data_IF_003754059283
#
_entry.id   IF_003754059283
#
_cell.length_a   1.000
_cell.length_b   1.000
_cell.length_c   1.000
_cell.angle_alpha   90.00
_cell.angle_beta   90.00
_cell.angle_gamma   90.00
#
_symmetry.space_group_name_H-M   'P 1'
#
loop_
_entity.id
_entity.type
_entity.pdbx_description
1 polymer ?
#
# COMPACT_ATOMS: atom_id res chain seq x y z
N UNK A 1 30.18 36.13 4.57
CA UNK A 1 30.66 36.09 2.70
C UNK A 1 31.69 36.20 2.64
N UNK A 2 32.21 37.48 2.74
CA UNK A 2 33.54 38.29 2.92
C UNK A 2 34.77 37.68 3.32
N UNK A 3 34.18 37.09 4.91
CA UNK A 3 35.38 36.26 5.46
C UNK A 3 35.82 35.03 4.84
N UNK A 4 34.54 34.36 4.81
CA UNK A 4 34.58 33.15 3.80
C UNK A 4 34.77 33.14 2.76
N UNK A 5 34.85 33.63 1.47
CA UNK A 5 35.92 33.85 0.66
C UNK A 5 36.88 34.07 0.67
N UNK A 6 37.68 34.89 1.26
CA UNK A 6 39.25 34.84 1.77
C UNK A 6 39.29 33.63 2.67
N UNK A 7 38.96 32.86 3.25
CA UNK A 7 39.11 31.95 3.75
C UNK A 7 39.23 30.47 2.79
N UNK A 8 38.42 30.56 1.53
CA UNK A 8 38.26 29.81 0.74
C UNK A 8 39.64 30.36 -0.63
N UNK A 9 40.06 31.21 -0.43
CA UNK A 9 41.58 31.26 -1.41
C UNK A 9 42.63 30.56 -1.13
N UNK A 10 42.40 29.76 -2.33
CA UNK A 10 44.11 28.88 -2.50
C UNK A 10 43.34 27.59 -1.99
N UNK A 11 42.31 27.00 -1.99
CA UNK A 11 41.84 25.65 -1.10
C UNK A 11 41.45 24.80 -3.03
N UNK A 12 42.12 23.48 -2.91
CA UNK A 12 41.34 22.84 -4.31
C UNK A 12 40.58 22.41 -4.37
N UNK A 13 39.64 22.30 -4.92
CA UNK A 13 38.11 21.65 -5.08
C UNK A 13 37.96 21.19 -6.41
N UNK A 14 37.97 19.67 -6.59
CA UNK A 14 37.73 18.96 -8.07
C UNK A 14 39.22 19.03 -8.77
N UNK A 15 40.52 19.26 -8.19
CA UNK A 15 41.50 19.87 -9.26
C UNK A 15 41.98 21.02 -9.66
N UNK A 16 40.93 22.30 -9.35
CA UNK A 16 40.79 23.27 -9.31
C UNK A 16 41.17 24.25 -8.02
N UNK A 17 42.31 25.40 -8.38
CA UNK A 17 42.51 25.97 -7.10
C UNK A 17 41.88 27.03 -7.01
N UNK A 18 40.68 27.52 -5.96
CA UNK A 18 39.84 28.35 -5.71
C UNK A 18 40.61 29.92 -5.50
N UNK A 19 40.98 30.87 -6.37
CA UNK A 19 41.44 32.18 -6.39
C UNK A 19 40.07 33.17 -6.35
N UNK A 20 39.75 33.17 -5.06
CA UNK A 20 39.13 34.21 -4.55
C UNK A 20 39.13 35.63 -3.97
N UNK A 21 40.14 35.98 -4.11
CA UNK A 21 40.91 37.24 -3.24
C UNK A 21 41.44 38.06 -4.45
N UNK A 22 41.07 39.13 -4.85
CA UNK A 22 42.18 40.22 -5.30
C UNK A 22 42.93 41.16 -5.13
N UNK A 23 43.78 41.35 -5.20
CA UNK A 23 44.52 42.43 -4.27
C UNK A 23 44.54 44.10 -5.46
N UNK A 24 44.01 44.77 -4.46
CA UNK A 24 43.90 46.10 -5.34
C UNK A 24 44.85 47.09 -4.33
N UNK A 25 45.49 47.97 -5.09
CA UNK A 25 46.28 49.28 -4.56
C UNK A 25 44.68 50.55 -4.69
N UNK A 26 44.45 50.58 -3.38
CA UNK A 26 43.71 51.85 -2.92
C UNK A 26 44.37 53.23 -3.43
N UNK A 27 43.68 54.11 -3.08
CA UNK A 27 43.72 55.93 -3.48
C UNK A 27 44.96 55.98 -2.40
N UNK A 28 45.36 55.58 -1.54
CA UNK A 28 46.51 55.95 -0.47
C UNK A 28 47.60 55.14 -0.70
N UNK A 29 47.69 54.02 -1.57
CA UNK A 29 48.70 53.25 -2.12
C UNK A 29 48.88 51.97 -1.10
N UNK A 30 47.76 51.75 -0.52
CA UNK A 30 48.03 50.49 0.15
C UNK A 30 47.01 49.45 -0.31
N UNK A 31 47.71 47.85 -0.11
CA UNK A 31 47.48 46.72 -0.54
C UNK A 31 45.42 46.41 -0.20
N UNK A 32 44.65 46.48 -0.32
CA UNK A 32 43.43 45.92 0.19
C UNK A 32 43.20 44.71 -0.50
N UNK A 33 42.61 43.49 -0.14
CA UNK A 33 41.89 42.54 -0.40
C UNK A 33 40.58 42.71 -0.76
N UNK A 34 40.40 42.37 -1.73
CA UNK A 34 38.77 42.33 -2.12
C UNK A 34 38.39 40.95 -2.99
N UNK A 35 37.01 40.39 -2.26
CA UNK A 35 36.81 39.29 -2.27
C UNK A 35 35.99 39.41 -3.51
N UNK A 36 36.16 38.28 -4.67
CA UNK A 36 35.73 38.04 -5.48
C UNK A 36 34.16 38.03 -5.50
N UNK A 37 33.24 38.27 -6.37
CA UNK A 37 31.63 38.75 -6.40
C UNK A 37 31.49 36.79 -6.49
N UNK A 38 30.61 36.31 -5.53
CA UNK A 38 30.82 34.88 -5.89
C UNK A 38 28.89 34.88 -6.53
N UNK A 39 28.97 33.94 -7.52
CA UNK A 39 27.93 33.79 -8.27
C UNK A 39 27.42 31.88 -7.92
N UNK A 40 26.34 31.76 -7.19
CA UNK A 40 25.84 30.92 -7.01
C UNK A 40 25.07 29.96 -8.04
N UNK A 41 25.30 28.82 -8.25
CA UNK A 41 24.70 28.23 -9.71
C UNK A 41 23.90 27.07 -8.68
N UNK A 42 22.79 27.17 -8.95
CA UNK A 42 22.15 25.92 -8.49
C UNK A 42 22.16 24.55 -9.33
N UNK A 43 21.80 23.46 -8.44
CA UNK A 43 22.53 21.80 -8.86
C UNK A 43 21.58 21.99 -10.06
N UNK A 44 22.03 21.17 -10.86
CA UNK A 44 21.45 20.78 -12.22
C UNK A 44 20.13 19.95 -11.26
N UNK A 45 18.95 19.37 -12.27
CA UNK A 45 17.69 18.72 -12.44
C UNK A 45 18.39 17.65 -11.42
N UNK A 46 19.39 16.59 -11.63
CA UNK A 46 19.49 15.57 -10.97
C UNK A 46 19.91 15.88 -9.96
N UNK A 47 21.18 16.17 -9.66
CA UNK A 47 21.36 17.00 -8.32
C UNK A 47 20.59 17.42 -6.98
N UNK A 48 19.59 18.40 -8.07
CA UNK A 48 18.52 18.69 -7.15
C UNK A 48 17.39 17.40 -6.56
N UNK A 49 17.23 16.68 -7.30
CA UNK A 49 16.94 15.53 -7.17
C UNK A 49 17.55 14.54 -6.10
N UNK A 50 18.67 14.22 -5.99
CA UNK A 50 19.76 13.48 -5.30
C UNK A 50 19.70 14.37 -4.15
N UNK A 51 20.08 15.73 -3.70
CA UNK A 51 19.97 16.22 -2.57
C UNK A 51 18.64 16.07 -1.95
N UNK A 52 17.33 16.56 -2.33
CA UNK A 52 16.24 16.42 -2.25
C UNK A 52 15.67 14.47 -1.45
N UNK A 53 16.50 14.11 -2.18
CA UNK A 53 16.61 12.38 -1.68
C UNK A 53 17.44 12.02 -0.10
N UNK A 54 18.26 13.16 -0.22
CA UNK A 54 19.09 12.56 0.59
C UNK A 54 18.53 13.72 2.27
N UNK A 55 17.46 13.95 1.79
CA UNK A 55 16.97 14.36 3.54
C UNK A 55 16.07 13.55 4.01
N UNK A 56 16.20 13.54 5.58
CA UNK A 56 15.70 12.63 6.17
C UNK A 56 14.32 11.96 6.56
N UNK A 57 13.51 12.88 5.79
CA UNK A 57 12.21 12.96 5.81
C UNK A 57 11.93 12.06 4.67
N UNK A 58 12.57 12.52 3.06
CA UNK A 58 12.37 11.59 2.09
C UNK A 58 12.79 10.51 1.91
N UNK A 59 14.29 10.51 2.42
CA UNK A 59 14.66 9.02 2.36
C UNK A 59 13.77 7.79 2.74
N UNK A 60 13.39 8.18 4.33
CA UNK A 60 12.61 7.24 4.95
C UNK A 60 11.33 7.00 4.45
N UNK A 61 10.10 8.16 3.68
CA UNK A 61 9.55 7.59 3.11
C UNK A 61 9.82 6.90 1.65
N UNK A 62 10.37 7.48 1.11
CA UNK A 62 10.74 6.55 -0.42
C UNK A 62 11.12 5.55 0.23
N UNK A 63 12.03 4.90 1.29
CA UNK A 63 12.50 3.76 1.55
C UNK A 63 11.37 2.60 2.01
N UNK A 64 10.27 3.31 2.50
CA UNK A 64 8.89 2.46 3.42
C UNK A 64 8.07 2.35 2.30
N UNK A 65 7.91 3.73 1.54
CA UNK A 65 6.59 3.40 0.20
C UNK A 65 7.49 2.22 -0.74
N UNK A 66 8.69 2.11 -1.20
CA UNK A 66 9.43 1.42 -2.29
C UNK A 66 9.08 -0.02 -1.84
N UNK A 67 9.63 -0.50 -0.10
CA UNK A 67 9.64 -2.17 0.13
C UNK A 67 8.07 -1.72 -0.27
N UNK A 68 6.98 -0.88 0.33
CA UNK A 68 5.90 -1.72 0.71
C UNK A 68 5.18 -1.64 -0.74
N UNK A 69 5.34 -1.07 -2.17
CA UNK A 69 4.89 -1.33 -3.28
C UNK A 69 5.66 -2.29 -3.88
N UNK A 70 6.77 -2.70 -3.46
CA UNK A 70 7.33 -4.26 -3.69
C UNK A 70 6.36 -5.12 -3.47
N UNK A 71 5.90 -5.39 -2.21
CA UNK A 71 4.93 -6.28 -1.25
C UNK A 71 3.97 -6.47 -2.14
N UNK A 72 3.09 -5.32 -2.71
CA UNK A 72 2.17 -4.78 -2.89
C UNK A 72 2.11 -5.63 -4.81
N UNK A 73 2.58 -5.35 -5.18
CA UNK A 73 2.90 -6.04 -6.76
C UNK A 73 3.29 -8.32 -6.48
N UNK A 74 4.12 -7.82 -5.65
CA UNK A 74 4.36 -9.38 -5.45
C UNK A 74 2.96 -10.07 -5.30
N UNK A 75 1.67 -9.62 -4.02
CA UNK A 75 1.01 -10.29 -3.49
C UNK A 75 -0.08 -9.73 -4.85
N UNK A 76 -0.17 -8.55 -5.52
CA UNK A 76 -1.64 -8.45 -6.08
C UNK A 76 -0.85 -8.90 -7.90
N UNK A 77 -0.33 -9.24 -8.08
CA UNK A 77 0.28 -10.02 -9.49
C UNK A 77 -0.18 -8.81 -10.78
N UNK A 78 0.03 -7.65 -10.41
CA UNK A 78 -0.12 -6.97 -11.50
C UNK A 78 0.35 -6.37 -12.73
N UNK A 79 0.53 -5.53 -13.40
CA UNK A 79 0.47 -4.95 -14.75
C UNK A 79 2.58 -4.76 -14.12
N UNK A 80 2.96 -4.65 -13.23
CA UNK A 80 4.18 -4.35 -12.65
C UNK A 80 4.36 -3.36 -12.62
N UNK A 81 3.48 -2.16 -12.77
CA UNK A 81 3.73 -0.74 -12.66
C UNK A 81 3.64 -0.38 -11.09
N UNK A 82 3.06 -0.82 -9.73
CA UNK A 82 3.38 -0.79 -8.71
C UNK A 82 4.91 -1.25 -8.37
N UNK A 83 5.12 -2.00 -8.83
CA UNK A 83 6.93 -2.92 -8.56
C UNK A 83 7.63 -1.88 -9.38
N UNK A 84 7.97 -1.17 -10.67
CA UNK A 84 8.50 -0.64 -10.97
C UNK A 84 8.80 0.91 -10.64
N UNK A 85 7.76 1.61 -9.99
CA UNK A 85 7.33 2.52 -8.48
C UNK A 85 8.43 2.58 -7.30
N UNK A 86 7.75 1.17 -6.61
CA UNK A 86 8.30 0.62 -5.81
C UNK A 86 9.96 0.43 -5.94
N UNK A 87 10.47 -0.20 -6.98
CA UNK A 87 11.28 -0.55 -7.31
C UNK A 87 12.61 0.98 -7.25
N UNK A 88 12.04 2.05 -7.71
CA UNK A 88 12.53 3.23 -8.00
C UNK A 88 12.41 4.03 -7.13
N UNK A 89 11.39 3.80 -5.99
CA UNK A 89 11.52 4.52 -4.95
C UNK A 89 12.57 4.09 -3.75
N UNK A 90 12.48 2.86 -4.06
CA UNK A 90 13.28 1.76 -3.25
C UNK A 90 14.58 2.23 -3.32
N UNK A 91 15.20 2.44 -4.75
CA UNK A 91 16.46 2.85 -5.06
C UNK A 91 16.82 3.86 -4.70
N UNK A 92 15.88 5.28 -4.41
CA UNK A 92 16.26 6.55 -4.20
C UNK A 92 16.54 6.92 -2.77
N UNK A 93 15.16 6.12 -1.74
CA UNK A 93 15.25 6.08 -0.61
C UNK A 93 16.53 5.23 0.18
N UNK A 94 17.01 4.40 -0.70
CA UNK A 94 18.89 3.41 -0.33
C UNK A 94 19.58 4.47 -0.31
N UNK A 95 19.56 5.27 -0.89
CA UNK A 95 20.49 6.06 -1.17
C UNK A 95 21.04 7.41 -0.11
N UNK A 96 19.14 7.58 -0.44
CA UNK A 96 19.40 8.75 0.98
C UNK A 96 19.40 8.29 2.57
N UNK A 97 19.19 7.05 2.55
CA UNK A 97 19.95 6.98 3.68
C UNK A 97 21.27 6.33 3.79
N UNK A 98 21.82 6.00 2.71
CA UNK A 98 23.42 5.76 2.27
C UNK A 98 23.98 6.99 2.60
N UNK A 99 23.76 8.28 3.05
CA UNK A 99 24.33 9.86 2.61
C UNK A 99 23.61 9.99 4.14
N UNK A 100 22.92 9.74 4.75
CA UNK A 100 22.60 10.02 6.53
C UNK A 100 22.92 9.09 7.49
N UNK A 101 23.13 9.45 8.58
CA UNK A 101 23.82 8.88 9.27
C UNK A 101 23.16 7.90 10.54
N UNK A 102 22.21 6.80 9.73
CA UNK A 102 21.74 5.84 9.91
C UNK A 102 22.24 4.72 11.05
N UNK A 103 21.23 4.03 11.95
CA UNK A 103 21.74 2.98 12.41
C UNK A 103 21.17 1.44 11.57
N UNK A 104 22.29 1.00 11.29
CA UNK A 104 21.79 -0.19 10.25
C UNK A 104 20.97 -1.44 11.10
N UNK A 105 21.20 -1.09 12.15
CA UNK A 105 20.29 -1.81 13.11
C UNK A 105 18.61 -1.93 13.15
N UNK A 106 18.26 -0.17 13.07
CA UNK A 106 17.25 0.22 12.55
C UNK A 106 16.87 0.08 10.96
N UNK A 107 17.48 0.10 10.03
CA UNK A 107 17.13 -0.14 8.49
C UNK A 107 16.99 -1.73 8.81
N UNK A 108 17.60 -2.25 8.82
CA UNK A 108 17.02 -3.60 9.37
C UNK A 108 16.07 -4.24 9.85
N UNK A 109 15.29 -3.31 11.18
CA UNK A 109 14.14 -3.51 11.45
C UNK A 109 12.80 -2.97 10.70
N UNK A 110 13.32 -2.43 10.25
CA UNK A 110 12.24 -1.75 9.04
C UNK A 110 11.81 -2.59 7.90
N UNK A 111 13.30 -3.22 7.35
CA UNK A 111 12.78 -3.92 6.49
C UNK A 111 11.89 -5.59 7.01
N UNK A 112 12.80 -5.83 8.23
CA UNK A 112 11.93 -7.21 9.05
C UNK A 112 10.14 -6.23 9.39
N UNK A 113 10.30 -5.59 9.43
CA UNK A 113 8.22 -4.95 9.67
C UNK A 113 8.01 -5.42 8.37
N UNK A 114 8.31 -4.88 7.32
CA UNK A 114 8.07 -4.67 5.90
C UNK A 114 7.70 -6.49 5.54
N UNK A 115 8.78 -7.43 6.06
CA UNK A 115 8.65 -8.52 6.04
C UNK A 115 7.67 -9.37 6.61
N UNK A 116 7.43 -8.72 7.81
CA UNK A 116 6.46 -9.05 9.04
C UNK A 116 4.89 -9.08 8.42
N UNK A 117 4.37 -7.37 7.54
CA UNK A 117 3.71 -7.30 7.14
C UNK A 117 3.10 -8.21 6.21
N UNK A 118 4.10 -8.76 5.03
CA UNK A 118 4.32 -9.58 4.09
C UNK A 118 3.37 -11.33 4.78
N UNK A 119 3.51 -11.42 5.85
CA UNK A 119 2.89 -12.81 6.22
C UNK A 119 1.15 -12.68 5.90
N UNK A 120 0.91 -11.92 7.01
CA UNK A 120 -0.31 -11.57 7.06
C UNK A 120 -1.39 -11.18 6.07
N UNK A 121 -0.13 -10.58 4.94
CA UNK A 121 -0.92 -9.94 3.33
C UNK A 121 -1.35 -11.47 2.88
N UNK A 122 -0.47 -12.59 3.23
CA UNK A 122 -0.61 -13.78 2.22
C UNK A 122 -1.65 -14.54 2.42
N UNK A 123 -2.48 -14.17 3.90
CA UNK A 123 -3.59 -14.76 4.50
C UNK A 123 -4.60 -13.71 4.49
N UNK A 124 -4.42 -12.42 3.78
CA UNK A 124 -5.32 -11.73 3.58
C UNK A 124 -6.29 -11.28 4.75
N UNK A 125 -5.63 -11.22 5.81
CA UNK A 125 -5.88 -10.90 7.11
C UNK A 125 -5.58 -10.02 8.31
N UNK A 126 -5.39 -9.18 8.69
CA UNK A 126 -4.27 -8.95 9.65
C UNK A 126 -4.21 -9.53 10.79
N UNK A 127 -2.86 -9.87 11.49
CA UNK A 127 -3.37 -10.71 13.00
C UNK A 127 -2.19 -10.06 13.56
N UNK A 128 -1.02 -11.31 14.12
CA UNK A 128 -0.28 -11.41 14.72
C UNK A 128 1.39 -10.37 14.17
N UNK A 129 1.49 -10.76 12.86
CA UNK A 129 2.32 -10.16 12.23
C UNK A 129 2.26 -8.77 11.66
N UNK A 130 0.85 -8.80 11.34
CA UNK A 130 0.70 -7.00 11.11
C UNK A 130 0.83 -5.97 12.81
N UNK A 131 0.41 -6.72 13.61
CA UNK A 131 0.87 -5.85 14.66
C UNK A 131 2.55 -5.75 15.47
N UNK A 132 3.40 -7.31 14.94
CA UNK A 132 4.33 -7.14 15.25
C UNK A 132 5.23 -6.39 14.50
N UNK A 133 4.94 -6.24 13.00
CA UNK A 133 4.97 -5.27 11.85
C UNK A 133 5.58 -4.10 12.17
N UNK A 134 3.94 -3.37 12.79
CA UNK A 134 3.77 -2.05 13.44
C UNK A 134 4.73 -1.78 14.18
N UNK A 135 4.86 -2.52 15.56
CA UNK A 135 5.52 -2.51 16.61
C UNK A 135 7.35 -2.08 16.48
N UNK A 136 7.83 -3.04 15.45
CA UNK A 136 9.05 -2.97 14.66
C UNK A 136 9.38 -1.37 13.56
N UNK A 137 8.44 -1.39 13.14
CA UNK A 137 8.06 0.06 11.93
C UNK A 137 8.13 1.10 12.57
N UNK A 138 7.70 1.40 14.04
CA UNK A 138 7.28 2.01 14.81
C UNK A 138 9.10 2.41 15.80
N UNK A 139 9.50 1.70 16.28
CA UNK A 139 10.88 1.69 17.23
C UNK A 139 12.05 1.78 15.74
N UNK A 140 11.55 1.34 14.83
CA UNK A 140 13.05 1.31 14.07
C UNK A 140 12.61 2.89 13.42
N UNK A 141 11.58 3.64 12.91
CA UNK A 141 11.25 4.90 12.41
C UNK A 141 11.62 6.04 13.89
N UNK A 142 11.43 5.81 14.84
CA UNK A 142 12.06 6.35 16.42
C UNK A 142 13.54 6.65 16.40
N UNK A 143 13.96 5.54 16.22
CA UNK A 143 15.79 5.19 16.04
C UNK A 143 16.55 5.31 15.44
N UNK A 144 16.16 5.29 14.07
CA UNK A 144 16.86 5.30 12.59
C UNK A 144 17.66 6.18 12.26
N UNK A 145 17.93 7.62 12.79
CA UNK A 145 19.01 8.48 12.54
C UNK A 145 19.80 8.78 14.23
N UNK A 146 20.96 8.60 13.43
CA UNK A 146 21.51 8.71 14.66
C UNK A 146 22.23 10.60 15.04
N UNK A 147 22.37 10.70 16.24
CA UNK A 147 22.79 12.45 16.41
C UNK A 147 24.07 12.46 16.14
N UNK A 148 24.08 13.94 15.29
CA UNK A 148 25.55 14.15 14.87
C UNK A 148 25.87 14.99 15.91
N UNK A 149 26.93 15.13 16.67
CA UNK A 149 27.62 16.10 17.40
C UNK A 149 27.26 17.58 17.36
N UNK A 150 26.47 17.87 17.86
CA UNK A 150 25.68 19.57 18.72
C UNK A 150 24.61 19.60 17.71
N UNK A 151 23.92 18.40 17.07
CA UNK A 151 22.79 18.60 16.55
C UNK A 151 21.71 17.13 16.79
N UNK A 152 20.87 17.05 17.40
CA UNK A 152 19.58 16.37 17.15
C UNK A 152 19.34 15.92 15.60
N UNK A 153 19.03 14.95 14.70
CA UNK A 153 18.91 14.83 13.40
C UNK A 153 17.81 13.98 13.71
N UNK A 154 16.25 15.08 14.44
CA UNK A 154 15.32 14.03 14.22
C UNK A 154 14.40 14.41 13.29
N UNK A 155 13.28 13.54 12.51
CA UNK A 155 12.13 13.39 12.09
C UNK A 155 11.28 14.35 12.51
N UNK A 156 10.47 15.61 11.96
CA UNK A 156 9.36 16.22 12.07
C UNK A 156 8.20 15.04 12.60
N UNK A 157 7.52 15.28 13.58
CA UNK A 157 6.58 14.81 14.36
C UNK A 157 5.21 14.10 13.17
N UNK A 158 5.47 15.30 11.95
CA UNK A 158 4.51 15.37 11.23
C UNK A 158 4.57 14.06 10.04
N UNK A 159 6.36 13.85 9.67
CA UNK A 159 6.64 12.56 9.25
C UNK A 159 6.82 11.61 9.77
N UNK A 160 7.02 11.29 11.03
CA UNK A 160 6.12 10.10 11.90
C UNK A 160 4.88 9.60 12.06
N UNK A 161 4.29 10.63 11.85
CA UNK A 161 2.66 10.35 12.31
C UNK A 161 2.44 9.92 10.88
N UNK A 162 2.70 10.52 9.84
CA UNK A 162 2.01 10.31 8.45
C UNK A 162 3.01 9.24 7.91
N UNK A 163 4.30 8.66 8.32
CA UNK A 163 4.68 7.01 7.86
C UNK A 163 4.28 6.24 8.45
N UNK A 164 4.26 6.52 9.68
CA UNK A 164 3.15 5.04 10.67
C UNK A 164 1.74 5.20 10.13
N UNK A 165 1.02 5.97 10.19
CA UNK A 165 0.13 6.70 9.73
C UNK A 165 -0.73 5.45 8.28
N UNK A 166 0.43 5.97 7.43
CA UNK A 166 0.37 5.07 5.85
C UNK A 166 0.62 4.47 6.22
N UNK A 167 1.85 3.37 7.17
CA UNK A 167 2.21 1.75 6.72
C UNK A 167 1.23 1.18 7.24
N UNK A 168 0.60 1.31 8.38
CA UNK A 168 -0.78 1.19 9.17
C UNK A 168 -2.08 1.14 8.20
N UNK A 169 -2.32 2.26 7.48
CA UNK A 169 -3.53 2.09 6.37
C UNK A 169 -3.16 1.16 5.93
N UNK A 170 -1.92 0.96 4.82
CA UNK A 170 -1.50 0.06 3.48
C UNK A 170 -1.72 -1.72 4.45
N UNK A 171 -1.28 -1.51 5.13
CA UNK A 171 -1.41 -2.95 5.56
C UNK A 171 -2.39 -3.70 6.30
N UNK A 172 -3.16 -2.56 7.16
CA UNK A 172 -4.61 -2.97 8.16
C UNK A 172 -5.39 -3.07 7.05
N UNK A 173 -5.85 -2.25 6.04
CA UNK A 173 -6.71 -1.95 5.04
C UNK A 173 -6.58 -2.43 4.01
N UNK A 174 -5.21 -1.69 3.27
CA UNK A 174 -5.08 -1.62 2.24
C UNK A 174 -4.97 -2.88 1.69
N UNK A 175 -3.67 -3.57 1.54
CA UNK A 175 -3.40 -4.80 0.63
C UNK A 175 -4.13 -5.83 1.18
N UNK A 176 -4.77 -6.21 2.60
CA UNK A 176 -6.21 -7.14 2.92
C UNK A 176 -7.20 -7.00 1.57
N UNK A 177 -7.51 -5.64 1.65
CA UNK A 177 -8.64 -5.60 0.33
C UNK A 177 -8.40 -5.80 -0.79
N UNK A 178 -7.44 -5.75 -1.62
CA UNK A 178 -6.64 -5.98 -2.68
C UNK A 178 -6.67 -7.24 -2.81
N UNK A 179 -6.02 -7.93 -2.09
CA UNK A 179 -5.71 -9.80 -1.76
C UNK A 179 -7.37 -10.15 -1.95
N UNK A 180 -8.27 -9.88 -1.25
CA UNK A 180 -9.89 -10.20 -1.45
C UNK A 180 -10.83 -9.92 -2.37
N UNK A 181 -9.91 -8.22 -3.39
CA UNK A 181 -10.90 -8.40 -4.50
C UNK A 181 -10.30 -8.99 -5.53
N UNK A 182 -9.04 -9.61 -5.72
CA UNK A 182 -8.65 -10.62 -7.00
C UNK A 182 -9.43 -12.17 -6.37
N UNK A 183 -9.62 -12.89 -5.32
CA UNK A 183 -9.94 -13.95 -5.13
C UNK A 183 -11.54 -13.90 -4.77
N UNK A 184 -12.30 -12.75 -4.91
CA UNK A 184 -13.79 -12.74 -5.06
C UNK A 184 -14.22 -13.43 -6.47
N UNK A 185 -15.20 -14.05 -5.95
CA UNK A 185 -15.79 -15.30 -6.75
C UNK A 185 -16.77 -13.75 -8.05
N UNK A 186 -16.25 -13.92 -8.83
CA UNK A 186 -17.02 -13.00 -9.67
C UNK A 186 -18.45 -12.97 -9.86
N UNK A 187 -19.11 -12.19 -8.81
CA UNK A 187 -20.48 -12.22 -9.21
C UNK A 187 -21.53 -11.53 -10.21
N UNK A 188 -20.43 -10.21 -10.88
CA UNK A 188 -20.13 -9.59 -12.24
C UNK A 188 -20.31 -10.15 -13.28
N UNK A 189 -21.50 -9.59 -13.57
CA UNK A 189 -22.15 -10.56 -15.25
C UNK A 189 -23.16 -12.00 -15.00
N UNK A 190 -23.55 -11.86 -14.10
CA UNK A 190 -24.61 -12.85 -13.51
C UNK A 190 -25.69 -12.04 -12.97
N UNK A 191 -26.03 -10.91 -13.19
CA UNK A 191 -27.27 -10.32 -13.30
C UNK A 191 -28.03 -10.30 -14.33
N UNK A 192 -28.05 -11.16 -15.31
CA UNK A 192 -28.78 -11.59 -16.18
C UNK A 192 -29.32 -13.14 -15.76
N UNK A 193 -29.20 -13.85 -14.87
CA UNK A 193 -29.71 -15.28 -14.44
C UNK A 193 -30.65 -14.18 -13.31
N UNK A 194 -30.74 -13.31 -12.84
CA UNK A 194 -31.98 -12.77 -12.11
C UNK A 194 -33.34 -12.66 -13.24
N UNK A 195 -34.27 -13.05 -12.97
CA UNK A 195 -35.69 -13.55 -13.27
C UNK A 195 -35.49 -14.57 -14.70
N UNK A 196 -34.50 -15.14 -14.82
CA UNK A 196 -34.46 -16.67 -15.69
C UNK A 196 -34.93 -17.28 -15.20
N UNK A 197 -35.95 -18.33 -15.66
CA UNK A 197 -36.52 -19.72 -15.45
C UNK A 197 -35.08 -20.63 -15.19
N UNK A 198 -35.71 -21.93 -14.42
CA UNK A 198 -35.55 -22.91 -14.43
C UNK A 198 -36.33 -23.79 -14.29
N UNK A 199 -35.42 -24.86 -14.02
CA UNK A 199 -35.94 -26.47 -13.56
C UNK A 199 -35.10 -27.11 -12.40
N UNK A 200 -36.38 -27.10 -11.35
CA UNK A 200 -35.64 -28.06 -9.87
C UNK A 200 -35.19 -29.54 -10.49
N UNK A 201 -33.61 -29.32 -10.63
CA UNK A 201 -32.85 -30.51 -10.52
C UNK A 201 -33.12 -31.70 -9.27
N UNK A 202 -32.98 -31.13 -8.11
CA UNK A 202 -33.19 -32.29 -6.62
C UNK A 202 -34.60 -31.38 -5.97
N UNK A 203 -34.70 -32.04 -5.38
CA UNK A 203 -35.99 -31.49 -4.47
C UNK A 203 -35.09 -29.83 -3.52
N UNK A 204 -35.31 -29.14 -3.91
CA UNK A 204 -34.83 -28.12 -2.83
C UNK A 204 -35.48 -27.26 -1.63
N UNK A 205 -34.98 -28.12 -0.03
CA UNK A 205 -36.18 -27.46 1.16
C UNK A 205 -34.87 -27.36 1.63
N UNK A 206 -34.62 -26.41 2.39
CA UNK A 206 -34.26 -24.79 1.58
C UNK A 206 -33.39 -25.31 0.34
N UNK A 207 -32.53 -25.76 0.58
CA UNK A 207 -31.00 -26.06 -0.19
C UNK A 207 -31.24 -27.11 -1.57
N UNK A 208 -30.81 -27.08 -2.72
CA UNK A 208 -30.96 -28.50 -3.58
C UNK A 208 -30.50 -27.72 -4.57
N UNK A 209 -30.46 -27.88 -6.29
CA UNK A 209 -29.91 -27.60 -7.17
C UNK A 209 -30.91 -27.45 -8.49
N UNK A 210 -30.84 -26.47 -9.15
CA UNK A 210 -31.72 -25.92 -10.13
C UNK A 210 -30.71 -25.81 -11.43
N UNK A 211 -31.51 -26.09 -12.74
CA UNK A 211 -30.70 -26.34 -14.52
C UNK A 211 -31.78 -24.80 -14.33
N UNK A 212 -30.66 -23.87 -15.30
CA UNK A 212 -31.01 -22.87 -15.22
C UNK A 212 -29.93 -22.12 -17.03
N UNK A 213 -30.25 -22.00 -18.18
CA UNK A 213 -29.98 -21.87 -19.43
C UNK A 213 -28.57 -23.13 -19.31
N UNK A 214 -29.34 -24.58 -18.94
CA UNK A 214 -28.86 -25.68 -19.40
C UNK A 214 -27.00 -25.96 -18.49
N UNK A 215 -27.13 -25.26 -17.27
CA UNK A 215 -26.34 -24.84 -16.35
C UNK A 215 -27.18 -25.26 -15.08
N UNK A 216 -25.92 -26.09 -14.03
CA UNK A 216 -26.42 -26.69 -13.05
C UNK A 216 -26.06 -25.51 -12.01
N UNK A 217 -27.23 -25.07 -10.99
CA UNK A 217 -26.53 -24.52 -9.74
C UNK A 217 -27.48 -24.71 -8.57
N UNK A 218 -26.35 -24.19 -8.08
CA UNK A 218 -26.87 -24.22 -6.53
C UNK A 218 -27.67 -23.67 -5.96
N UNK A 219 -29.22 -24.06 -5.76
CA UNK A 219 -30.41 -23.07 -5.19
C UNK A 219 -30.52 -22.86 -3.69
N UNK A 220 -31.05 -22.44 -3.17
CA UNK A 220 -32.23 -22.46 -2.12
C UNK A 220 -33.43 -21.27 -2.58
N UNK A 221 -34.34 -21.60 -1.15
CA UNK A 221 -35.50 -21.32 -1.53
C UNK A 221 -35.83 -20.74 0.07
N UNK A 222 -37.36 -20.18 0.20
CA UNK A 222 -37.51 -19.92 1.16
C UNK A 222 -38.47 -21.54 1.96
N UNK A 223 -38.23 -21.36 3.12
CA UNK A 223 -38.49 -22.81 3.93
C UNK A 223 -40.21 -22.86 3.55
N UNK A 224 -41.02 -21.67 3.18
CA UNK A 224 -42.31 -21.64 3.27
C UNK A 224 -42.86 -22.13 1.71
N UNK A 225 -41.51 -22.29 0.76
CA UNK A 225 -42.14 -22.48 -0.48
C UNK A 225 -40.99 -23.86 -0.85
N UNK A 226 -41.08 -25.33 -0.43
CA UNK A 226 -40.62 -26.46 -0.70
C UNK A 226 -40.72 -26.24 -2.29
N UNK A 227 -39.78 -26.46 -3.04
CA UNK A 227 -40.08 -27.15 -4.65
C UNK A 227 -39.44 -28.23 -4.98
N UNK A 228 -40.55 -29.15 -5.10
CA UNK A 228 -40.14 -30.75 -5.88
C UNK A 228 -39.11 -30.52 -6.73
N UNK A 229 -38.08 -31.93 -7.21
CA UNK A 229 -37.42 -31.92 -8.16
C UNK A 229 -38.76 -31.87 -9.45
N UNK A 230 -38.26 -31.81 -10.55
CA UNK A 230 -38.60 -31.39 -11.70
C UNK A 230 -40.03 -30.01 -12.09
N UNK A 231 -39.67 -29.11 -10.70
CA UNK A 231 -40.63 -28.13 -11.05
C UNK A 231 -39.80 -26.87 -11.02
N UNK A 232 -40.36 -25.86 -12.45
CA UNK A 232 -40.04 -24.39 -12.87
C UNK A 232 -40.21 -23.53 -11.68
N UNK A 233 -39.20 -23.07 -11.83
CA UNK A 233 -38.92 -21.83 -11.00
C UNK A 233 -38.07 -20.71 -11.62
N UNK A 234 -38.19 -19.67 -10.83
CA UNK A 234 -37.58 -18.29 -11.39
C UNK A 234 -36.40 -17.80 -10.43
N UNK A 235 -35.74 -17.54 -10.62
CA UNK A 235 -34.57 -16.99 -10.12
C UNK A 235 -34.96 -15.68 -9.26
N UNK A 236 -34.88 -15.29 -8.50
CA UNK A 236 -35.36 -14.40 -7.30
C UNK A 236 -34.61 -13.32 -7.40
N UNK A 237 -33.28 -13.86 -7.32
CA UNK A 237 -31.84 -12.99 -6.45
C UNK A 237 -30.36 -13.84 -6.60
N UNK A 238 -29.59 -13.48 -6.51
CA UNK A 238 -28.31 -14.24 -6.49
C UNK A 238 -27.29 -14.05 -5.25
N UNK A 239 -27.13 -14.66 -4.26
CA UNK A 239 -26.32 -14.94 -2.89
C UNK A 239 -25.04 -15.79 -3.26
N UNK A 240 -24.02 -14.96 -3.72
CA UNK A 240 -22.52 -15.40 -3.73
C UNK A 240 -22.61 -16.66 -5.10
N UNK A 241 -22.83 -17.37 -4.65
CA UNK A 241 -22.76 -19.08 -5.90
C UNK A 241 -23.92 -19.63 -5.52
N UNK A 242 -25.19 -19.42 -4.79
CA UNK A 242 -26.41 -19.83 -4.26
C UNK A 242 -27.46 -19.24 -5.02
N UNK A 243 -28.37 -19.48 -5.87
CA UNK A 243 -29.26 -18.64 -6.49
C UNK A 243 -30.50 -18.85 -5.55
N UNK A 244 -31.18 -18.21 -4.92
CA UNK A 244 -32.40 -17.30 -4.65
C UNK A 244 -33.34 -17.65 -5.27
N UNK A 245 -34.54 -18.76 -5.57
CA UNK A 245 -35.57 -19.50 -6.42
C UNK A 245 -36.65 -19.42 -5.85
N UNK A 246 -37.67 -19.10 -6.46
CA UNK A 246 -38.83 -18.93 -6.34
C UNK A 246 -39.68 -19.57 -7.20
N UNK A 247 -41.26 -20.08 -6.97
CA UNK A 247 -41.77 -21.16 -8.04
C UNK A 247 -42.68 -20.15 -8.62
N UNK A 248 -42.80 -20.43 -10.12
CA UNK A 248 -43.61 -20.00 -11.17
C UNK A 248 -44.95 -19.24 -10.76
N UNK A 249 -45.40 -20.23 -9.64
CA UNK A 249 -46.41 -19.97 -9.01
C UNK A 249 -47.03 -20.02 -7.66
N UNK A 250 -47.48 -18.70 -6.90
CA UNK A 250 -47.32 -18.79 -5.28
C UNK A 250 -47.51 -20.18 -4.64
N UNK A 251 -46.90 -21.07 -4.13
CA UNK A 251 -47.02 -22.11 -3.63
C UNK A 251 -46.44 -22.05 -2.21
N UNK A 252 -46.97 -20.60 -1.68
CA UNK A 252 -46.45 -20.54 0.20
C UNK A 252 -47.55 -21.74 0.80
N UNK A 253 -46.72 -22.72 1.39
CA UNK A 253 -47.67 -23.64 2.12
C UNK A 253 -47.39 -22.46 3.31
N UNK A 254 -49.00 -23.24 4.04
CA UNK A 254 -49.10 -22.52 5.47
C UNK A 254 -48.51 -23.42 6.55
N UNK A 255 -47.61 -22.44 7.23
CA UNK A 255 -47.31 -23.50 8.65
C UNK A 255 -48.37 -24.23 9.60
N UNK A 256 -49.58 -23.62 9.44
CA UNK A 256 -50.94 -23.68 10.23
C UNK A 256 -51.63 -25.17 9.54
N UNK A 257 -51.22 -25.48 8.52
CA UNK A 257 -51.28 -27.29 8.09
C UNK A 257 -50.68 -28.08 8.61
N UNK A 258 -49.17 -27.82 8.50
CA UNK A 258 -48.37 -28.79 9.88
C UNK A 258 -48.87 -29.33 10.45
N UNK A 259 -49.27 -28.72 11.22
CA UNK A 259 -49.71 -29.25 12.60
C UNK A 259 -50.89 -30.02 12.85
N UNK A 260 -51.86 -29.81 11.27
CA UNK A 260 -53.24 -31.09 11.44
C UNK A 260 -52.39 -32.53 11.09
N UNK A 261 -51.13 -32.84 10.70
CA UNK A 261 -50.87 -34.01 9.94
C UNK A 261 -50.33 -35.04 11.07
N UNK A 262 -49.74 -34.47 12.05
CA UNK A 262 -49.16 -35.40 13.36
C UNK A 262 -50.29 -35.89 14.35
N UNK A 263 -51.61 -35.47 14.21
CA UNK A 263 -52.76 -36.58 14.77
C UNK A 263 -53.74 -36.79 14.37
N UNK A 264 -53.07 -38.10 13.50
CA UNK A 264 -53.58 -39.46 13.02
C UNK A 264 -53.16 -40.63 13.53
#
# INVERSE_FOLDING_TARGET
>A
MRNMLLALDGLIVDGVALDTVVEKVDSSGQIVRDATTARFFKLGLLGQLMHTVASPPVAYLLFAIGLSLLVFEFFTAGIGIAGFVGAFCFVLGTYGLNELPVRLWAVALLVLAVFAFAVDVQVGVPRLWTGLGLALFVIASFTLYQPIDGTQMRMSWVTLVSGIGMMALAFIVGMPSMVRTRFATPTIGREWLIGAEGVASTDISPEGTVIVHNAQWRARTNRSTPLPVGTMCRVAAIDGITLEVEPLEGAARDYREMRKGASE
#
